data_IF_223444362644
#
_entry.id   IF_223444362644
#
_cell.length_a   1.000
_cell.length_b   1.000
_cell.length_c   1.000
_cell.angle_alpha   90.00
_cell.angle_beta   90.00
_cell.angle_gamma   90.00
#
_symmetry.space_group_name_H-M   'P 1'
#
loop_
_entity.id
_entity.type
_entity.pdbx_description
1 polymer ?
#
# COMPACT_ATOMS: atom_id res chain seq x y z
N UNK A 1 8.11 12.66 -11.18
CA UNK A 1 9.63 13.27 -10.76
C UNK A 1 9.71 12.55 -9.60
N UNK A 2 10.65 11.92 -8.65
CA UNK A 2 11.16 11.10 -7.89
C UNK A 2 12.08 12.26 -6.94
N UNK A 3 11.95 13.42 -5.91
CA UNK A 3 12.65 13.49 -5.07
C UNK A 3 13.98 12.72 -3.77
N UNK A 4 14.12 11.55 -4.74
CA UNK A 4 14.80 10.70 -4.11
C UNK A 4 16.22 11.26 -4.05
N UNK A 5 16.55 12.03 -4.92
CA UNK A 5 18.13 12.38 -4.45
C UNK A 5 18.82 13.80 -3.81
N UNK A 6 17.12 14.00 -3.28
CA UNK A 6 17.78 14.84 -1.96
C UNK A 6 17.35 13.99 -0.10
N UNK A 7 17.58 12.70 -0.63
CA UNK A 7 17.01 11.86 0.89
C UNK A 7 18.58 11.96 1.28
N UNK A 8 20.04 11.64 0.93
CA UNK A 8 21.05 11.80 1.57
C UNK A 8 21.21 12.77 2.17
N UNK A 9 20.96 14.08 1.87
CA UNK A 9 21.18 15.47 2.18
C UNK A 9 19.94 15.49 3.79
N UNK A 10 18.76 15.22 3.66
CA UNK A 10 18.05 14.77 4.66
C UNK A 10 18.24 14.46 5.88
N UNK A 11 19.18 13.23 5.39
CA UNK A 11 19.56 12.12 6.29
C UNK A 11 21.09 12.61 7.00
N UNK A 12 21.52 13.68 6.40
CA UNK A 12 22.82 14.81 7.42
C UNK A 12 22.47 15.34 8.43
N UNK A 13 21.20 15.61 8.53
CA UNK A 13 20.73 16.02 9.94
C UNK A 13 20.75 14.72 10.84
N UNK A 14 21.86 15.16 12.08
CA UNK A 14 21.98 14.46 13.13
C UNK A 14 20.99 13.97 14.19
N UNK A 15 19.79 14.81 14.38
CA UNK A 15 18.14 14.88 14.77
C UNK A 15 17.61 13.44 14.00
N UNK A 16 17.64 13.57 12.61
CA UNK A 16 16.96 12.54 11.06
C UNK A 16 17.98 11.00 11.48
N UNK A 17 19.60 11.21 11.57
CA UNK A 17 20.24 10.17 11.42
C UNK A 17 20.07 9.52 12.99
N UNK A 18 20.04 9.93 13.96
CA UNK A 18 19.45 9.47 15.55
C UNK A 18 18.04 8.60 15.01
N UNK A 19 17.16 9.37 14.87
CA UNK A 19 15.53 9.02 14.59
C UNK A 19 15.71 7.17 13.55
N UNK A 20 16.85 7.27 12.64
CA UNK A 20 16.70 6.33 12.03
C UNK A 20 17.72 4.99 12.82
N UNK A 21 18.74 5.60 12.79
CA UNK A 21 19.74 4.96 14.24
C UNK A 21 18.78 4.03 14.95
N UNK A 22 17.51 4.85 15.68
CA UNK A 22 16.39 4.49 16.91
C UNK A 22 16.17 3.11 15.94
N UNK A 23 14.98 3.46 15.19
CA UNK A 23 14.14 2.66 14.04
C UNK A 23 15.07 0.88 14.01
N UNK A 24 16.50 1.42 13.31
CA UNK A 24 17.24 -0.05 13.05
C UNK A 24 17.71 -0.95 14.31
N UNK A 25 18.16 0.18 15.31
CA UNK A 25 18.37 -0.58 16.66
C UNK A 25 17.39 -1.20 17.36
N UNK A 26 15.84 -1.38 16.62
CA UNK A 26 14.43 -1.24 16.85
C UNK A 26 13.97 -0.85 18.33
N UNK A 27 14.64 0.35 18.73
CA UNK A 27 14.21 1.33 19.92
C UNK A 27 13.09 2.04 19.38
N UNK A 28 12.30 2.33 20.20
CA UNK A 28 11.09 3.06 20.15
C UNK A 28 11.47 4.19 20.57
N UNK A 29 10.89 5.34 20.17
CA UNK A 29 10.79 6.57 19.84
C UNK A 29 10.00 7.66 19.90
N UNK A 30 9.88 8.63 20.39
CA UNK A 30 9.02 9.55 19.73
C UNK A 30 9.88 11.15 18.68
N UNK A 31 9.26 11.58 17.73
CA UNK A 31 9.98 12.49 17.22
C UNK A 31 8.54 13.92 17.29
N UNK A 32 9.59 14.87 17.26
CA UNK A 32 8.28 15.55 17.20
C UNK A 32 8.87 16.78 16.62
N UNK A 33 8.02 17.10 15.45
CA UNK A 33 8.41 17.73 13.93
C UNK A 33 7.63 18.70 13.02
N UNK A 34 7.38 19.67 12.55
CA UNK A 34 6.39 19.98 11.86
C UNK A 34 5.83 18.84 10.92
N UNK A 35 4.42 19.02 10.45
CA UNK A 35 3.60 18.39 9.46
C UNK A 35 5.07 18.09 8.11
N UNK A 36 4.98 19.34 7.56
CA UNK A 36 6.17 19.12 6.15
C UNK A 36 7.49 18.00 6.14
N UNK A 37 8.08 18.02 7.08
CA UNK A 37 8.70 16.81 6.89
C UNK A 37 8.58 15.66 7.59
N UNK A 38 7.39 14.93 7.72
CA UNK A 38 6.93 13.88 7.28
C UNK A 38 7.41 13.16 6.44
N UNK A 39 6.83 13.42 5.68
CA UNK A 39 6.82 12.78 3.88
C UNK A 39 8.41 12.51 3.54
N UNK A 40 9.36 13.17 4.03
CA UNK A 40 10.88 12.95 3.70
C UNK A 40 11.30 12.39 4.66
N UNK A 41 11.14 12.44 6.17
CA UNK A 41 11.55 11.68 7.08
C UNK A 41 11.13 10.30 7.14
N UNK A 42 9.64 9.68 6.44
CA UNK A 42 8.95 8.81 6.54
C UNK A 42 9.65 8.11 5.40
N UNK A 43 10.58 8.76 4.06
CA UNK A 43 11.05 8.11 2.75
C UNK A 43 12.30 7.70 3.26
N UNK A 44 13.13 8.85 4.56
CA UNK A 44 14.45 8.77 4.40
C UNK A 44 14.73 7.06 5.54
N UNK A 45 13.79 7.07 6.88
CA UNK A 45 13.62 5.40 7.13
C UNK A 45 13.25 4.53 6.16
N UNK A 46 12.63 4.71 5.53
CA UNK A 46 11.83 3.41 4.45
C UNK A 46 12.85 3.31 3.62
N UNK A 47 13.79 4.45 3.26
CA UNK A 47 15.69 3.87 1.96
C UNK A 47 16.54 2.91 2.68
N UNK A 48 16.37 3.04 4.62
CA UNK A 48 17.10 2.24 5.07
C UNK A 48 16.82 0.54 5.65
N UNK A 49 15.03 0.77 5.58
CA UNK A 49 14.81 -0.23 6.19
C UNK A 49 14.88 -1.30 4.98
N UNK A 50 15.07 -3.04 6.23
CA UNK A 50 14.89 -3.74 4.83
C UNK A 50 13.99 -4.47 4.60
N UNK A 51 12.84 -4.27 5.74
CA UNK A 51 11.15 -4.86 5.99
C UNK A 51 10.45 -3.12 5.14
N UNK A 52 9.41 -3.53 4.52
CA UNK A 52 8.44 -2.26 4.60
C UNK A 52 8.12 -1.11 5.68
N UNK A 53 8.11 0.11 5.84
CA UNK A 53 7.85 0.68 6.72
C UNK A 53 6.17 0.49 7.00
N UNK A 54 5.98 0.15 7.78
CA UNK A 54 3.92 0.78 8.45
C UNK A 54 3.94 1.62 9.06
N UNK A 55 3.11 2.81 8.19
CA UNK A 55 2.82 4.03 9.07
C UNK A 55 1.27 4.31 9.15
N UNK A 56 0.77 4.15 10.82
CA UNK A 56 -0.95 3.87 11.12
C UNK A 56 -1.11 5.58 10.98
N UNK A 57 -1.91 6.07 10.54
CA UNK A 57 -2.59 7.47 10.53
C UNK A 57 -4.32 7.37 11.30
N UNK A 58 -4.43 8.79 11.69
CA UNK A 58 -5.79 8.76 12.86
C UNK A 58 -7.03 8.73 11.62
N UNK A 59 -6.53 8.74 10.40
CA UNK A 59 -8.26 9.19 9.57
C UNK A 59 -7.61 8.21 8.09
N UNK A 60 -8.25 8.20 6.97
CA UNK A 60 -8.39 7.55 5.79
C UNK A 60 -7.73 8.77 5.23
N UNK A 61 -8.37 10.54 5.29
CA UNK A 61 -8.25 11.35 4.99
C UNK A 61 -6.44 11.54 4.95
N UNK A 62 -6.07 11.77 6.20
CA UNK A 62 -4.57 12.04 6.71
C UNK A 62 -3.46 10.80 6.25
N UNK A 63 -4.36 9.65 5.95
CA UNK A 63 -3.58 8.61 4.87
C UNK A 63 -3.54 8.97 3.31
N UNK A 64 -4.60 9.26 2.78
CA UNK A 64 -4.08 9.60 1.03
C UNK A 64 -3.68 10.84 1.14
N UNK A 65 -3.48 11.93 2.04
CA UNK A 65 -2.68 12.90 2.13
C UNK A 65 -1.46 12.36 1.93
N UNK A 66 -0.95 11.32 3.39
CA UNK A 66 0.38 11.27 3.45
C UNK A 66 1.12 10.46 2.29
N UNK A 67 0.20 9.50 1.78
CA UNK A 67 0.19 9.22 0.46
C UNK A 67 0.81 9.42 -0.28
N UNK A 68 0.16 10.46 -1.22
CA UNK A 68 0.09 11.18 -2.24
C UNK A 68 1.77 11.77 -1.84
N UNK A 69 1.97 12.64 -0.84
CA UNK A 69 3.40 13.17 -0.41
C UNK A 69 4.60 12.19 -0.36
N UNK A 70 4.65 10.85 -0.08
CA UNK A 70 5.66 10.15 0.12
C UNK A 70 5.72 9.64 -0.89
N UNK A 71 5.00 9.14 -2.33
CA UNK A 71 4.93 8.98 -3.42
C UNK A 71 6.21 10.22 -4.67
N UNK A 72 6.25 11.11 -3.96
CA UNK A 72 7.04 12.30 -4.73
C UNK A 72 8.52 11.67 -4.21
N UNK A 73 8.74 11.32 -2.72
CA UNK A 73 9.87 11.07 -2.38
C UNK A 73 10.40 9.62 -2.64
N UNK A 74 9.75 8.38 -2.46
CA UNK A 74 10.00 6.69 -2.73
C UNK A 74 8.94 6.38 -3.50
N UNK A 75 9.78 5.04 -4.30
CA UNK A 75 8.45 4.27 -5.13
C UNK A 75 8.07 3.17 -3.61
N UNK A 76 6.78 2.77 -4.14
CA UNK A 76 6.65 1.24 -3.43
C UNK A 76 5.81 2.47 -2.61
N UNK A 77 5.31 3.02 -2.24
CA UNK A 77 4.13 3.89 -1.57
C UNK A 77 2.84 3.06 -1.44
N UNK A 78 2.31 2.77 -0.52
CA UNK A 78 0.77 1.69 -1.32
C UNK A 78 -0.02 2.32 0.51
N UNK A 79 -1.35 2.72 0.31
CA UNK A 79 -2.78 2.69 1.01
C UNK A 79 -3.27 1.80 1.32
N UNK A 80 -3.40 0.89 2.38
CA UNK A 80 -4.35 -0.31 2.72
C UNK A 80 -5.38 0.68 2.92
N UNK A 81 -7.20 0.51 2.37
CA UNK A 81 -8.02 1.59 2.65
C UNK A 81 -9.06 0.11 3.94
N UNK A 82 -9.72 1.35 4.83
CA UNK A 82 -10.73 0.89 5.55
C UNK A 82 -11.90 0.24 4.50
N UNK A 83 -12.71 -0.93 5.36
CA UNK A 83 -13.60 -0.93 4.69
C UNK A 83 -14.81 -0.03 5.14
N UNK A 84 -15.86 0.36 3.93
CA UNK A 84 -16.71 1.70 4.36
C UNK A 84 -17.80 0.85 5.36
N UNK A 85 -18.51 -0.47 5.11
CA UNK A 85 -18.80 -0.98 5.74
C UNK A 85 -18.65 -1.23 6.99
N UNK A 86 -19.52 -1.84 8.44
CA UNK A 86 -19.34 -1.92 9.30
C UNK A 86 -19.74 -3.56 9.36
N UNK A 87 -19.26 -4.50 10.02
CA UNK A 87 -19.35 -5.59 10.05
C UNK A 87 -20.77 -6.43 10.08
N UNK A 88 -21.66 -5.60 10.88
CA UNK A 88 -23.20 -6.03 10.89
C UNK A 88 -23.78 -5.22 9.89
N UNK A 89 -24.00 -4.64 9.15
CA UNK A 89 -24.38 -4.01 8.07
C UNK A 89 -24.14 -5.36 7.12
N UNK A 90 -25.84 -5.34 6.44
CA UNK A 90 -25.57 -5.91 5.34
C UNK A 90 -25.45 -5.18 4.23
N UNK A 91 -24.58 -4.65 4.66
CA UNK A 91 -24.14 -3.83 2.60
C UNK A 91 -22.68 -4.67 2.29
N UNK A 92 -23.01 -5.12 0.81
CA UNK A 92 -21.45 -5.27 0.63
C UNK A 92 -20.56 -4.26 0.79
N UNK A 93 -19.18 -4.34 0.51
CA UNK A 93 -18.10 -3.15 0.71
C UNK A 93 -18.31 -2.89 -0.54
N UNK A 94 -17.58 -1.57 -1.14
CA UNK A 94 -17.42 -0.80 -2.37
C UNK A 94 -16.55 -2.31 -3.30
N UNK A 95 -16.36 -2.62 -4.50
CA UNK A 95 -15.53 -3.37 -5.63
C UNK A 95 -14.46 -2.75 -5.39
N UNK A 96 -14.49 -1.67 -5.47
CA UNK A 96 -12.95 -0.40 -5.91
C UNK A 96 -12.08 -1.09 -4.65
N UNK A 97 -13.05 -0.66 -3.46
CA UNK A 97 -12.19 -1.00 -1.81
C UNK A 97 -11.46 -2.36 -1.68
N UNK A 98 -12.46 -3.35 -2.32
CA UNK A 98 -12.09 -4.57 -2.10
C UNK A 98 -10.59 -4.92 -2.97
N UNK A 99 -11.02 -4.36 -4.16
CA UNK A 99 -9.57 -4.56 -5.22
C UNK A 99 -8.65 -4.04 -4.72
N UNK A 100 -8.64 -2.75 -4.49
CA UNK A 100 -7.78 -1.82 -4.03
C UNK A 100 -6.96 -2.88 -2.43
N UNK A 101 -7.38 -3.10 -1.83
CA UNK A 101 -7.34 -4.08 -0.63
C UNK A 101 -6.71 -5.65 -0.80
N UNK A 102 -7.07 -6.06 -1.70
CA UNK A 102 -6.45 -7.16 -2.17
C UNK A 102 -4.95 -6.58 -3.15
N UNK A 103 -5.07 -6.09 -4.21
CA UNK A 103 -3.78 -5.29 -4.28
C UNK A 103 -2.49 -5.44 -3.37
N UNK A 104 -2.83 -4.46 -2.57
CA UNK A 104 -2.15 -4.21 -1.61
C UNK A 104 -1.43 -5.55 -0.81
N UNK A 105 -2.47 -6.21 -0.29
CA UNK A 105 -2.22 -7.49 0.53
C UNK A 105 -1.31 -8.49 -0.63
N UNK A 106 -2.23 -8.50 -1.85
CA UNK A 106 -0.80 -9.22 -2.75
C UNK A 106 0.50 -8.90 -2.99
N UNK A 107 0.92 -7.41 -3.09
CA UNK A 107 1.76 -6.91 -3.02
C UNK A 107 2.71 -7.05 -1.84
N UNK A 108 2.21 -7.26 -0.82
CA UNK A 108 2.92 -7.87 0.47
C UNK A 108 3.47 -9.22 0.30
N UNK A 109 2.47 -9.85 -0.02
CA UNK A 109 3.06 -11.46 -0.27
C UNK A 109 3.61 -12.17 -1.15
N UNK A 110 3.19 -11.37 -2.37
CA UNK A 110 3.54 -11.98 -3.71
C UNK A 110 4.10 -11.00 -4.42
N UNK A 111 5.23 -9.94 -3.77
CA UNK A 111 5.43 -8.77 -4.92
C UNK A 111 6.29 -9.10 -6.00
N UNK A 112 5.84 -8.62 -7.30
CA UNK A 112 6.57 -8.74 -8.06
C UNK A 112 7.79 -7.62 -9.07
N UNK A 113 9.00 -7.84 -8.68
CA UNK A 113 9.82 -7.19 -9.00
C UNK A 113 10.38 -6.42 -10.41
N UNK A 114 9.89 -5.49 -10.96
CA UNK A 114 10.26 -4.74 -11.77
C UNK A 114 8.73 -4.34 -12.68
N UNK A 115 7.61 -4.53 -11.58
CA UNK A 115 6.53 -4.07 -11.86
C UNK A 115 5.78 -2.90 -10.92
N UNK A 116 5.28 -1.71 -11.50
CA UNK A 116 5.46 -0.59 -10.98
C UNK A 116 3.77 -1.17 -10.11
N UNK A 117 3.21 -1.54 -10.42
CA UNK A 117 1.25 -1.79 -10.21
C UNK A 117 1.69 -2.78 -8.74
N UNK A 118 2.47 -3.91 -8.78
CA UNK A 118 2.38 -5.15 -8.35
C UNK A 118 3.81 -5.48 -7.63
N UNK A 119 4.59 -4.43 -7.77
CA UNK A 119 5.99 -4.30 -7.21
C UNK A 119 6.21 -4.41 -5.60
N UNK A 120 7.26 -4.81 -5.02
CA UNK A 120 7.03 -4.63 -3.56
C UNK A 120 6.98 -3.47 -3.37
N UNK A 121 6.49 -3.30 -1.79
CA UNK A 121 5.82 -2.20 -0.74
C UNK A 121 6.98 -1.73 -0.09
N UNK A 122 7.93 -0.18 -0.26
CA UNK A 122 9.01 0.13 0.49
C UNK A 122 7.75 0.82 1.54
N UNK A 123 6.71 1.72 1.71
CA UNK A 123 5.90 2.06 2.69
C UNK A 123 4.59 1.93 2.68
N UNK A 124 3.87 1.51 3.77
CA UNK A 124 2.71 1.08 4.08
C UNK A 124 1.81 1.71 4.76
N UNK A 125 1.09 3.05 3.92
CA UNK A 125 -0.04 4.13 4.99
C UNK A 125 -1.22 2.95 5.16
N UNK A 126 -1.26 3.18 6.71
CA UNK A 126 -2.93 2.08 7.02
C UNK A 126 -4.03 3.23 7.87
N UNK A 127 -4.90 3.92 7.51
CA UNK A 127 -5.41 4.21 8.60
C UNK A 127 -5.86 3.45 9.82
N UNK A 128 -6.15 4.05 11.02
CA UNK A 128 -6.31 2.59 12.16
C UNK A 128 -7.57 2.07 12.21
N UNK A 129 -8.40 2.50 11.58
CA UNK A 129 -9.34 1.81 11.36
C UNK A 129 -9.38 0.30 10.27
N UNK A 130 -8.53 0.74 9.15
CA UNK A 130 -8.35 -0.66 8.40
C UNK A 130 -7.17 -1.43 9.27
N UNK A 131 -6.62 -0.80 9.98
CA UNK A 131 -5.67 -1.64 10.91
C UNK A 131 -6.44 -2.62 11.76
N UNK A 132 -7.07 -2.12 12.27
CA UNK A 132 -8.16 -3.11 13.01
C UNK A 132 -9.24 -4.01 12.30
N UNK A 133 -9.13 -3.92 11.56
CA UNK A 133 -9.78 -4.62 10.82
C UNK A 133 -9.58 -6.14 10.02
N UNK A 134 -9.97 -7.17 10.31
CA UNK A 134 -9.77 -8.46 10.30
C UNK A 134 -9.75 -8.88 8.70
N UNK A 135 -8.48 -9.15 8.45
CA UNK A 135 -8.20 -10.16 7.19
C UNK A 135 -8.58 -11.39 6.75
N UNK A 136 -8.73 -12.00 6.17
CA UNK A 136 -9.34 -13.52 5.95
C UNK A 136 -8.13 -14.01 5.22
N UNK A 137 -7.70 -15.24 5.50
CA UNK A 137 -6.99 -16.07 5.22
C UNK A 137 -6.98 -16.20 3.79
N UNK A 138 -5.70 -15.95 3.60
CA UNK A 138 -5.91 -16.63 1.50
C UNK A 138 -6.35 -15.66 0.80
N UNK A 139 -6.48 -14.23 1.27
CA UNK A 139 -6.85 -13.04 0.34
C UNK A 139 -5.49 -12.88 -0.89
N UNK A 140 -4.50 -12.42 0.13
CA UNK A 140 -3.28 -12.15 -0.23
C UNK A 140 -3.13 -13.06 -1.76
N UNK A 141 -3.58 -14.10 -1.54
CA UNK A 141 -3.21 -15.42 -2.84
C UNK A 141 -4.33 -15.64 -4.06
N UNK A 142 -5.19 -14.38 -4.02
CA UNK A 142 -6.12 -14.39 -4.87
C UNK A 142 -5.28 -14.06 -5.95
N UNK A 143 -5.03 -14.43 -7.06
CA UNK A 143 -4.55 -14.06 -8.57
C UNK A 143 -5.44 -13.74 -9.45
N UNK A 144 -4.92 -11.91 -9.80
CA UNK A 144 -5.77 -11.21 -10.73
C UNK A 144 -5.75 -12.35 -12.02
N UNK A 145 -7.09 -12.19 -12.95
CA UNK A 145 -6.44 -12.02 -14.53
C UNK A 145 -6.12 -10.64 -15.18
N UNK A 146 -5.04 -11.55 -15.36
CA UNK A 146 -4.01 -10.02 -16.21
C UNK A 146 -4.21 -10.34 -17.64
N UNK A 147 -4.52 -9.79 -18.43
CA UNK A 147 -5.04 -9.51 -19.83
C UNK A 147 -3.63 -7.57 -20.66
N UNK A 148 -2.80 -8.17 -21.36
CA UNK A 148 -2.10 -7.35 -21.90
C UNK A 148 -2.63 -7.06 -23.26
N UNK A 149 -1.83 -5.95 -24.10
CA UNK A 149 -1.84 -5.93 -25.28
C UNK A 149 -0.82 -6.97 -26.14
N UNK A 150 -1.53 -7.54 -27.26
CA UNK A 150 -0.92 -8.47 -28.10
C UNK A 150 -0.89 -10.06 -27.44
N UNK A 151 -1.79 -10.02 -26.18
CA UNK A 151 -2.48 -11.35 -25.54
C UNK A 151 -3.04 -11.96 -26.55
N UNK A 152 -2.86 -13.31 -26.69
CA UNK A 152 -4.15 -14.06 -27.29
C UNK A 152 -4.79 -14.66 -25.69
N UNK A 153 -6.13 -14.11 -25.86
CA UNK A 153 -7.08 -14.78 -25.15
C UNK A 153 -8.18 -15.76 -25.34
N UNK A 154 -8.11 -16.60 -24.84
CA UNK A 154 -9.57 -17.94 -24.79
C UNK A 154 -10.55 -16.89 -23.99
N UNK A 155 -11.64 -16.01 -24.87
CA UNK A 155 -12.71 -15.56 -24.46
C UNK A 155 -13.28 -16.82 -23.21
N UNK A 156 -13.90 -17.82 -23.41
CA UNK A 156 -14.70 -18.81 -22.46
C UNK A 156 -13.44 -18.80 -21.33
N UNK A 157 -12.00 -19.06 -21.50
CA UNK A 157 -11.46 -18.92 -20.16
C UNK A 157 -11.14 -18.08 -19.15
N UNK A 158 -11.27 -16.60 -20.20
CA UNK A 158 -10.91 -15.71 -19.05
C UNK A 158 -12.47 -15.59 -18.62
N UNK A 159 -13.84 -15.88 -19.31
CA UNK A 159 -15.16 -15.84 -18.51
C UNK A 159 -15.47 -16.93 -16.90
N UNK A 160 -15.01 -18.37 -17.62
CA UNK A 160 -14.82 -19.02 -16.31
C UNK A 160 -14.03 -18.78 -15.62
N UNK A 161 -12.29 -17.96 -15.52
CA UNK A 161 -11.65 -17.63 -14.23
C UNK A 161 -12.47 -16.03 -13.79
N UNK A 162 -13.01 -15.33 -14.50
CA UNK A 162 -13.74 -14.11 -13.77
C UNK A 162 -15.17 -15.09 -12.78
N UNK A 163 -15.61 -15.75 -13.71
CA UNK A 163 -16.56 -16.28 -12.51
C UNK A 163 -16.08 -17.27 -11.09
N UNK A 164 -15.24 -18.12 -11.76
CA UNK A 164 -13.95 -17.81 -10.17
C UNK A 164 -13.98 -17.38 -9.19
N UNK A 165 -13.46 -16.05 -9.58
CA UNK A 165 -12.98 -14.94 -8.65
C UNK A 165 -14.50 -13.95 -8.16
N UNK A 166 -15.73 -14.50 -8.29
CA UNK A 166 -16.80 -13.92 -8.05
C UNK A 166 -17.45 -13.19 -8.83
N UNK A 167 -16.70 -12.69 -10.08
CA UNK A 167 -17.63 -11.47 -11.22
C UNK A 167 -19.01 -12.37 -11.58
N UNK A 168 -19.92 -11.32 -11.79
CA UNK A 168 -21.13 -11.75 -12.48
C UNK A 168 -21.05 -11.50 -13.83
N UNK A 169 -21.41 -12.02 -14.71
CA UNK A 169 -21.69 -11.53 -16.29
C UNK A 169 -22.84 -10.47 -16.53
N UNK A 170 -22.64 -9.38 -16.56
CA UNK A 170 -24.28 -8.44 -16.77
C UNK A 170 -23.77 -8.34 -18.72
N UNK A 171 -25.17 -8.13 -18.80
CA UNK A 171 -25.60 -7.76 -20.78
C UNK A 171 -25.60 -6.81 -21.13
N UNK A 172 -25.24 -5.36 -20.08
CA UNK A 172 -24.86 -4.17 -20.32
C UNK A 172 -24.62 -3.55 -19.05
N UNK A 173 -23.79 -2.46 -19.29
CA UNK A 173 -22.86 -1.66 -18.27
C UNK A 173 -23.50 -0.28 -18.51
#
# INVERSE_FOLDING_TARGET
MLLTGLLPDITTDPAIETAIDSVEAGRSGTIVAPVGIRPPLLAAVASRAATPLVVLTATGRDAESLTNALASWIPGVAMLPAWETLPHERLSPQVDTMARRIAVLRRLVHPIKGDDSAGPISVLVVPIRAFLQPIISGLADLEPVRVRTGDILDLTDAMNRLAELGYERVDMV
#
